data_IF_683215937107
#
_entry.id   IF_683215937107
#
_cell.length_a   1.000
_cell.length_b   1.000
_cell.length_c   1.000
_cell.angle_alpha   90.00
_cell.angle_beta   90.00
_cell.angle_gamma   90.00
#
_symmetry.space_group_name_H-M   'P 1'
#
loop_
_entity.id
_entity.type
_entity.pdbx_description
1 polymer ?
#
# COMPACT_ATOMS: atom_id res chain seq x y z
N UNK A 1 -2.18 -13.67 -16.35
CA UNK A 1 -2.21 -12.45 -15.63
C UNK A 1 -3.37 -11.94 -15.67
N UNK A 2 -4.11 -11.42 -14.47
CA UNK A 2 -5.44 -11.15 -14.67
C UNK A 2 -4.93 -9.02 -15.21
N UNK A 3 -5.54 -9.09 -16.25
CA UNK A 3 -5.45 -7.55 -16.75
C UNK A 3 -6.21 -6.38 -16.74
N UNK A 4 -7.33 -7.42 -15.78
CA UNK A 4 -8.46 -6.34 -16.20
C UNK A 4 -9.37 -6.12 -14.73
N UNK A 5 -9.55 -4.94 -14.07
CA UNK A 5 -10.56 -3.95 -13.12
C UNK A 5 -11.74 -4.52 -12.53
N UNK A 6 -12.73 -5.01 -14.03
CA UNK A 6 -13.80 -5.22 -13.99
C UNK A 6 -14.28 -6.10 -15.18
N UNK A 7 -15.74 -6.75 -14.55
CA UNK A 7 -15.77 -7.67 -15.87
C UNK A 7 -17.16 -7.18 -15.75
N UNK A 8 -17.60 -6.54 -17.27
CA UNK A 8 -19.16 -5.83 -17.12
C UNK A 8 -19.75 -7.06 -16.90
N UNK A 9 -20.76 -6.95 -16.26
CA UNK A 9 -22.30 -7.84 -16.10
C UNK A 9 -22.72 -8.52 -17.35
N UNK A 10 -23.27 -7.31 -18.21
CA UNK A 10 -23.94 -7.76 -19.15
C UNK A 10 -23.44 -8.49 -20.44
N UNK A 11 -22.03 -7.89 -20.84
CA UNK A 11 -21.37 -8.27 -21.84
C UNK A 11 -20.36 -8.92 -21.78
N UNK A 12 -19.77 -9.64 -20.62
CA UNK A 12 -18.85 -9.90 -20.25
C UNK A 12 -17.53 -9.84 -20.41
N UNK A 13 -17.36 -8.59 -21.03
CA UNK A 13 -16.14 -7.95 -21.17
C UNK A 13 -15.27 -7.53 -20.21
N UNK A 14 -14.14 -7.61 -20.28
CA UNK A 14 -13.02 -7.40 -19.39
C UNK A 14 -12.51 -5.87 -19.75
N UNK A 15 -12.81 -4.63 -18.38
CA UNK A 15 -11.80 -3.70 -18.62
C UNK A 15 -11.32 -3.34 -17.78
N UNK A 16 -10.43 -2.06 -18.01
CA UNK A 16 -9.54 -1.85 -16.88
C UNK A 16 -10.25 0.00 -16.29
N UNK A 17 -10.44 -0.12 -15.25
CA UNK A 17 -11.46 1.29 -14.93
C UNK A 17 -10.38 2.11 -13.94
N UNK A 18 -9.53 0.99 -13.36
CA UNK A 18 -8.75 1.36 -12.64
C UNK A 18 -7.04 2.10 -13.02
N UNK A 19 -6.28 3.01 -12.78
CA UNK A 19 -5.08 2.77 -13.42
C UNK A 19 -4.07 3.64 -12.36
N UNK A 20 -2.93 3.54 -12.38
CA UNK A 20 -1.96 3.84 -12.00
C UNK A 20 -1.48 5.16 -12.68
N UNK A 21 -1.06 6.36 -12.51
CA UNK A 21 -0.19 7.16 -13.51
C UNK A 21 0.89 7.91 -12.98
N UNK A 22 1.89 7.79 -13.91
CA UNK A 22 3.20 8.32 -13.21
C UNK A 22 3.90 9.10 -14.58
N UNK A 23 4.82 9.82 -14.16
CA UNK A 23 5.55 10.92 -14.90
C UNK A 23 6.73 9.42 -15.41
N UNK A 24 6.66 10.13 -17.03
CA UNK A 24 7.72 9.13 -17.63
C UNK A 24 9.22 9.14 -16.87
N UNK A 25 9.58 10.23 -16.45
CA UNK A 25 10.84 9.50 -15.49
C UNK A 25 10.74 9.04 -14.42
N UNK A 26 9.63 8.78 -14.12
CA UNK A 26 9.71 7.94 -12.77
C UNK A 26 8.83 6.32 -13.04
N UNK A 27 8.64 6.10 -13.89
CA UNK A 27 8.60 4.92 -14.59
C UNK A 27 9.58 3.94 -13.63
N UNK A 28 11.08 4.30 -13.70
CA UNK A 28 11.74 3.20 -13.21
C UNK A 28 11.74 2.94 -11.74
N UNK A 29 10.68 4.20 -11.02
CA UNK A 29 10.69 3.69 -9.82
C UNK A 29 9.49 2.99 -9.24
N UNK A 30 8.50 2.60 -10.08
CA UNK A 30 7.48 1.92 -10.17
C UNK A 30 7.85 0.28 -10.37
N UNK A 31 7.73 -0.03 -9.29
CA UNK A 31 8.53 -1.54 -9.32
C UNK A 31 7.61 -2.98 -9.76
N UNK A 32 6.03 -2.69 -9.69
CA UNK A 32 5.24 -3.72 -9.85
C UNK A 32 4.03 -3.18 -9.94
N UNK A 33 3.15 -2.97 -10.93
CA UNK A 33 1.96 -2.50 -10.99
C UNK A 33 0.65 -3.69 -11.28
N UNK A 34 -0.17 -4.45 -10.14
CA UNK A 34 -0.83 -5.67 -10.63
C UNK A 34 -2.38 -5.35 -9.75
N UNK A 35 -3.18 -5.91 -10.44
CA UNK A 35 -4.44 -6.86 -9.85
C UNK A 35 -4.82 -7.29 -9.06
N UNK A 36 -4.83 -6.85 -8.22
CA UNK A 36 -4.90 -8.30 -6.80
C UNK A 36 -6.44 -9.07 -6.87
N UNK A 37 -6.74 -10.21 -7.85
CA UNK A 37 -7.59 -10.70 -7.64
C UNK A 37 -8.61 -11.68 -6.37
N UNK A 38 -7.49 -11.93 -5.52
CA UNK A 38 -7.90 -12.16 -4.39
C UNK A 38 -8.23 -11.14 -3.09
N UNK A 39 -8.29 -10.21 -3.37
CA UNK A 39 -8.50 -9.11 -2.45
C UNK A 39 -10.17 -9.12 -2.31
N UNK A 40 -10.49 -9.97 -1.07
CA UNK A 40 -12.55 -9.15 -0.61
C UNK A 40 -12.47 -7.99 -0.55
N UNK A 41 -13.05 -7.45 -1.98
CA UNK A 41 -13.42 -5.99 -1.49
C UNK A 41 -15.45 -5.94 -2.01
N UNK A 42 -16.07 -5.05 -1.19
CA UNK A 42 -17.39 -4.92 -1.38
C UNK A 42 -17.65 -4.54 -2.74
N UNK A 43 -17.15 -4.49 -3.60
CA UNK A 43 -17.43 -4.14 -5.25
C UNK A 43 -17.13 -4.98 -5.84
N UNK A 44 -17.77 -5.00 -7.47
CA UNK A 44 -17.57 -5.52 -8.09
C UNK A 44 -16.06 -5.44 -9.05
N UNK A 45 -15.43 -4.64 -8.65
CA UNK A 45 -14.28 -4.22 -9.27
C UNK A 45 -12.66 -4.92 -7.95
N UNK A 46 -11.91 -5.44 -8.90
CA UNK A 46 -10.73 -5.62 -8.18
C UNK A 46 -9.93 -4.81 -8.25
N UNK A 47 -9.14 -4.80 -6.79
CA UNK A 47 -8.16 -3.59 -6.37
C UNK A 47 -6.95 -3.98 -7.29
N UNK A 48 -6.27 -2.74 -7.41
CA UNK A 48 -5.08 -2.05 -8.25
C UNK A 48 -3.99 -2.23 -7.14
N UNK A 49 -2.66 -2.85 -7.19
CA UNK A 49 -1.76 -2.24 -6.02
C UNK A 49 -0.60 -1.90 -6.86
N UNK A 50 -0.19 -0.47 -7.02
CA UNK A 50 1.04 -0.45 -7.32
C UNK A 50 2.49 -0.13 -6.24
N UNK A 51 3.17 -0.85 -6.47
CA UNK A 51 4.81 -0.69 -5.01
C UNK A 51 5.50 0.23 -6.17
N UNK A 52 6.16 1.13 -5.33
CA UNK A 52 7.34 2.23 -5.51
C UNK A 52 8.14 2.70 -4.63
N UNK A 53 9.77 2.87 -5.58
CA UNK A 53 10.72 2.83 -4.78
C UNK A 53 10.29 4.26 -4.54
N UNK A 54 10.69 4.86 -3.65
CA UNK A 54 10.98 6.64 -3.75
C UNK A 54 12.52 6.54 -3.19
N UNK A 55 12.63 7.86 -3.53
CA UNK A 55 14.64 7.58 -3.28
C UNK A 55 14.27 9.21 -2.75
N UNK A 56 14.80 9.36 -1.55
CA UNK A 56 15.35 10.07 -0.76
C UNK A 56 16.47 10.78 -0.91
N UNK A 57 16.75 12.02 -1.98
CA UNK A 57 17.78 12.66 -1.69
C UNK A 57 18.53 13.17 -0.56
N UNK A 58 20.04 12.87 0.15
CA UNK A 58 20.53 13.11 1.01
C UNK A 58 20.37 14.73 1.20
N UNK A 59 19.66 14.93 1.98
CA UNK A 59 19.33 16.76 2.53
C UNK A 59 21.26 16.99 2.36
N UNK A 60 21.28 18.27 1.12
CA UNK A 60 22.36 18.95 1.34
C UNK A 60 22.79 19.16 2.20
N UNK A 61 23.89 19.13 3.03
CA UNK A 61 24.44 19.43 3.90
C UNK A 61 24.43 20.75 4.11
N UNK A 62 22.91 21.66 4.18
CA UNK A 62 22.91 22.90 4.60
C UNK A 62 23.04 22.74 5.72
N UNK A 63 24.44 24.12 6.32
CA UNK A 63 24.54 24.45 7.98
C UNK A 63 23.52 24.10 9.06
N UNK A 64 23.86 23.07 9.66
CA UNK A 64 22.71 22.97 10.59
C UNK A 64 21.66 24.40 10.91
N UNK A 65 20.42 23.85 10.38
CA UNK A 65 19.35 24.36 10.31
C UNK A 65 18.64 23.49 11.20
N UNK A 66 18.84 23.62 12.70
CA UNK A 66 18.44 23.26 13.96
C UNK A 66 16.59 23.18 13.53
N UNK A 67 16.77 22.18 13.32
CA UNK A 67 15.04 22.28 12.51
C UNK A 67 14.53 21.59 14.00
N UNK A 68 13.26 21.65 14.09
CA UNK A 68 12.54 21.50 15.84
C UNK A 68 11.87 19.72 15.22
N UNK A 69 12.60 19.06 15.71
CA UNK A 69 11.67 17.76 15.60
C UNK A 69 10.13 17.83 14.91
N UNK A 70 9.80 17.08 14.48
CA UNK A 70 8.55 16.52 14.02
C UNK A 70 7.82 16.35 14.99
N UNK A 71 6.47 17.19 14.63
CA UNK A 71 5.79 16.78 15.94
C UNK A 71 4.99 15.59 15.86
N UNK A 72 5.44 14.57 16.48
CA UNK A 72 5.24 12.87 16.88
C UNK A 72 4.00 12.74 18.04
N UNK A 73 3.06 14.24 18.59
CA UNK A 73 3.03 13.69 20.21
C UNK A 73 1.57 13.17 19.48
N UNK A 74 1.17 13.31 18.40
CA UNK A 74 -0.37 12.77 17.96
C UNK A 74 -0.26 11.83 17.60
N UNK A 75 0.84 10.65 17.48
CA UNK A 75 1.63 9.45 17.00
C UNK A 75 1.81 8.89 18.38
N UNK A 76 1.87 9.30 19.31
CA UNK A 76 2.12 8.81 20.57
C UNK A 76 0.93 8.60 21.35
N UNK A 77 0.20 7.54 20.47
CA UNK A 77 -0.79 7.16 21.50
C UNK A 77 -0.84 5.68 22.20
N UNK A 78 -0.82 5.42 23.65
CA UNK A 78 -0.15 4.52 23.99
C UNK A 78 -1.07 3.77 23.88
N UNK A 79 -2.69 3.79 24.22
CA UNK A 79 -4.05 2.99 23.92
C UNK A 79 -3.76 2.77 22.39
N UNK A 80 -3.66 3.27 21.09
CA UNK A 80 -3.36 2.70 20.41
C UNK A 80 -1.85 1.60 20.31
N UNK A 81 -1.64 2.16 20.43
CA UNK A 81 -0.56 1.17 20.73
C UNK A 81 -0.37 0.02 21.32
N UNK A 82 -0.98 -0.33 22.26
CA UNK A 82 -1.74 -1.40 23.08
C UNK A 82 -2.86 -2.24 22.66
N UNK A 83 -3.66 -1.33 22.02
CA UNK A 83 -4.36 -1.80 20.71
C UNK A 83 -4.27 -2.88 19.81
N UNK A 84 -3.43 -2.29 18.80
CA UNK A 84 -2.56 -2.58 18.05
C UNK A 84 -1.48 -3.97 18.10
N UNK A 85 -1.11 -3.73 19.35
CA UNK A 85 -0.41 -5.44 19.87
C UNK A 85 -1.22 -6.65 20.10
N UNK A 86 -2.97 -6.19 20.78
CA UNK A 86 -3.38 -7.07 21.11
C UNK A 86 -4.23 -7.82 19.72
N UNK A 87 -4.48 -6.84 18.70
CA UNK A 87 -5.16 -7.04 17.79
C UNK A 87 -3.92 -8.00 16.65
N UNK A 88 -3.26 -7.58 16.96
CA UNK A 88 -1.68 -8.39 16.15
C UNK A 88 -1.94 -9.79 16.85
N UNK A 89 -1.81 -9.81 18.05
CA UNK A 89 -1.57 -11.14 18.68
C UNK A 89 -2.72 -12.17 18.28
N UNK A 90 -3.91 -11.17 18.14
CA UNK A 90 -5.34 -11.97 18.26
C UNK A 90 -5.25 -12.55 16.71
N UNK A 91 -4.68 -12.08 15.71
CA UNK A 91 -4.78 -11.96 14.33
C UNK A 91 -3.76 -13.34 13.92
N UNK A 92 -2.07 -13.32 14.63
CA UNK A 92 -1.15 -14.36 14.57
C UNK A 92 -1.51 -15.63 15.36
N UNK A 93 -2.39 -15.49 16.02
CA UNK A 93 -3.05 -16.59 17.12
C UNK A 93 -4.22 -17.49 16.39
N UNK A 94 -5.19 -16.63 15.49
CA UNK A 94 -6.31 -16.79 14.98
C UNK A 94 -5.98 -17.42 13.55
N UNK A 95 -4.63 -16.86 12.86
CA UNK A 95 -4.60 -18.05 11.21
C UNK A 95 -3.73 -18.56 11.17
N UNK A 96 -3.27 -19.37 12.30
CA UNK A 96 -2.16 -20.29 12.28
C UNK A 96 -0.63 -19.58 11.63
N UNK A 97 0.09 -20.30 11.92
CA UNK A 97 1.46 -20.18 11.59
C UNK A 97 1.74 -19.42 10.39
N UNK A 98 1.56 -18.21 9.59
CA UNK A 98 2.29 -17.76 8.17
C UNK A 98 3.69 -18.38 8.32
N UNK A 99 3.65 -20.13 7.91
CA UNK A 99 5.06 -20.36 7.35
C UNK A 99 5.46 -19.35 5.84
N UNK A 100 6.83 -18.50 5.77
CA UNK A 100 6.51 -17.54 4.58
C UNK A 100 7.37 -18.90 4.43
N UNK A 101 7.21 -19.22 2.86
CA UNK A 101 7.98 -19.72 1.96
C UNK A 101 9.09 -18.67 1.24
#
# INVERSE_FOLDING_TARGET
>A
MYKATWIHPRSKQRHSIYLVISLRGDIRDLEVTKVMCEAECWTDHHLVNSVLTMHTIPTHHKKKIIRPPFNVSKLMNISREMQFAQDLGERLTSHGHMTGK
#
